data_IF_099281162179
#
_entry.id   IF_099281162179
#
_cell.length_a   1.000
_cell.length_b   1.000
_cell.length_c   1.000
_cell.angle_alpha   90.00
_cell.angle_beta   90.00
_cell.angle_gamma   90.00
#
_symmetry.space_group_name_H-M   'P 1'
#
loop_
_entity.id
_entity.type
_entity.pdbx_description
1 polymer ?
#
# COMPACT_ATOMS: atom_id res chain seq x y z
N UNK A 1 -33.21 -55.16 -38.47
CA UNK A 1 -34.03 -54.16 -37.72
C UNK A 1 -33.11 -52.66 -38.68
N UNK A 2 -33.07 -52.20 -39.13
CA UNK A 2 -32.95 -50.58 -39.74
C UNK A 2 -32.88 -49.95 -39.00
N UNK A 3 -31.77 -49.15 -38.05
CA UNK A 3 -31.57 -47.71 -36.86
C UNK A 3 -30.78 -47.21 -38.24
N UNK A 4 -31.76 -45.80 -38.67
CA UNK A 4 -31.24 -44.77 -39.27
C UNK A 4 -30.42 -43.84 -38.42
N UNK A 5 -29.59 -43.19 -39.43
CA UNK A 5 -29.01 -41.95 -38.38
C UNK A 5 -29.79 -40.73 -37.81
N UNK A 6 -29.46 -40.40 -36.62
CA UNK A 6 -29.56 -39.20 -36.20
C UNK A 6 -28.30 -38.49 -35.94
N UNK A 7 -27.47 -37.76 -36.59
CA UNK A 7 -26.08 -37.35 -35.62
C UNK A 7 -26.40 -36.03 -35.82
N UNK A 8 -26.75 -35.68 -34.39
CA UNK A 8 -26.62 -33.93 -34.03
C UNK A 8 -27.05 -33.68 -32.33
N UNK A 9 -26.70 -33.86 -31.56
CA UNK A 9 -26.80 -33.22 -30.25
C UNK A 9 -25.51 -33.11 -29.41
N UNK A 10 -24.39 -32.41 -30.01
CA UNK A 10 -22.91 -32.12 -29.59
C UNK A 10 -23.37 -31.48 -28.05
N UNK A 11 -22.59 -31.85 -27.53
CA UNK A 11 -22.19 -31.27 -25.67
C UNK A 11 -22.31 -29.60 -25.53
N UNK A 12 -23.39 -29.22 -25.20
CA UNK A 12 -22.79 -28.06 -24.92
C UNK A 12 -22.80 -28.26 -22.85
N UNK A 13 -21.67 -28.29 -22.32
CA UNK A 13 -20.84 -27.14 -21.75
C UNK A 13 -20.73 -26.63 -21.02
N UNK A 14 -20.53 -27.60 -19.96
CA UNK A 14 -20.13 -26.95 -18.67
C UNK A 14 -19.05 -26.13 -18.21
N UNK A 15 -19.14 -24.76 -17.36
CA UNK A 15 -18.34 -24.04 -16.66
C UNK A 15 -17.80 -22.88 -18.02
N UNK A 16 -19.40 -21.57 -17.88
CA UNK A 16 -18.86 -20.00 -17.94
C UNK A 16 -18.19 -19.40 -16.98
N UNK A 17 -16.55 -19.50 -17.57
CA UNK A 17 -15.69 -18.26 -17.03
C UNK A 17 -15.01 -17.99 -15.55
N UNK A 18 -13.86 -18.62 -15.99
CA UNK A 18 -13.11 -18.76 -14.46
C UNK A 18 -12.73 -16.86 -14.36
N UNK A 19 -13.73 -16.39 -13.58
CA UNK A 19 -13.35 -14.72 -13.12
C UNK A 19 -11.99 -14.30 -12.68
N UNK A 20 -10.84 -14.21 -13.44
CA UNK A 20 -9.61 -13.73 -13.41
C UNK A 20 -9.72 -12.58 -12.88
N UNK A 21 -11.28 -11.91 -12.32
CA UNK A 21 -10.85 -10.32 -12.15
C UNK A 21 -10.39 -10.14 -10.42
N UNK A 22 -10.29 -11.06 -9.88
CA UNK A 22 -10.47 -10.77 -8.09
C UNK A 22 -8.82 -10.21 -7.85
N UNK A 23 -7.85 -10.85 -8.52
CA UNK A 23 -6.45 -10.28 -8.53
C UNK A 23 -5.96 -8.78 -8.57
N UNK A 24 -6.46 -8.45 -9.63
CA UNK A 24 -6.05 -6.93 -10.13
C UNK A 24 -6.82 -6.24 -9.53
N UNK A 25 -8.16 -6.40 -9.03
CA UNK A 25 -8.72 -5.09 -8.65
C UNK A 25 -8.24 -5.25 -6.90
N UNK A 26 -8.09 -6.49 -6.38
CA UNK A 26 -7.03 -6.28 -5.19
C UNK A 26 -5.97 -5.35 -4.94
N UNK A 27 -4.94 -5.96 -6.00
CA UNK A 27 -3.64 -4.93 -6.39
C UNK A 27 -4.05 -3.55 -6.27
N UNK A 28 -5.33 -2.89 -7.16
CA UNK A 28 -5.61 -1.87 -7.28
C UNK A 28 -6.05 -1.28 -5.76
N UNK A 29 -7.16 -1.60 -5.00
CA UNK A 29 -7.49 -1.29 -3.83
C UNK A 29 -6.45 -1.06 -2.89
N UNK A 30 -5.43 -2.48 -2.85
CA UNK A 30 -4.11 -2.53 -2.50
C UNK A 30 -3.64 -1.34 -2.56
N UNK A 31 -2.95 -0.80 -3.62
CA UNK A 31 -2.48 0.59 -4.24
C UNK A 31 -3.10 1.73 -3.63
N UNK A 32 -4.34 1.89 -4.11
CA UNK A 32 -5.14 2.90 -3.74
C UNK A 32 -5.05 3.34 -1.72
N UNK A 33 -5.27 2.20 -1.06
CA UNK A 33 -4.90 2.10 0.11
C UNK A 33 -3.59 2.98 0.57
N UNK A 34 -2.28 2.51 0.40
CA UNK A 34 -1.14 2.67 0.39
C UNK A 34 -0.71 4.01 0.05
N UNK A 35 -1.81 4.57 -1.12
CA UNK A 35 -1.21 5.98 -1.80
C UNK A 35 -1.90 7.43 -0.87
N UNK A 36 -3.58 6.56 0.06
CA UNK A 36 -3.97 7.65 0.88
C UNK A 36 -3.35 7.82 2.10
N UNK A 37 -2.95 6.72 2.65
CA UNK A 37 -1.97 6.43 3.78
C UNK A 37 -0.54 7.38 3.93
N UNK A 38 -0.10 7.24 2.72
CA UNK A 38 1.28 8.42 1.93
C UNK A 38 0.62 9.56 2.27
N UNK A 39 -0.36 10.02 1.92
CA UNK A 39 -0.77 11.46 1.79
C UNK A 39 -0.99 12.15 3.10
N UNK A 40 -1.77 11.27 3.46
CA UNK A 40 -1.82 11.33 5.34
C UNK A 40 -0.73 11.60 6.41
N UNK A 41 0.46 10.35 5.94
CA UNK A 41 1.87 10.98 6.68
C UNK A 41 2.27 11.60 6.44
N UNK A 42 2.45 12.34 5.27
CA UNK A 42 3.36 13.40 4.28
C UNK A 42 2.62 14.55 5.46
N UNK A 43 1.29 15.04 5.94
CA UNK A 43 1.02 15.58 6.15
C UNK A 43 0.69 15.78 8.38
N UNK A 44 0.93 14.56 8.60
CA UNK A 44 1.21 14.73 9.86
C UNK A 44 3.11 14.83 9.84
N UNK A 45 3.89 14.39 9.20
CA UNK A 45 5.17 15.05 8.86
C UNK A 45 5.72 15.95 9.13
N UNK A 46 4.51 16.96 8.14
CA UNK A 46 4.77 18.38 8.14
C UNK A 46 4.26 18.91 8.97
N UNK A 47 2.78 18.50 10.07
CA UNK A 47 2.44 19.15 11.43
C UNK A 47 3.88 18.73 12.46
N UNK A 48 4.41 17.85 12.11
CA UNK A 48 5.74 17.36 13.44
C UNK A 48 6.72 18.25 13.11
N UNK A 49 6.81 18.99 11.69
CA UNK A 49 8.31 19.35 11.18
C UNK A 49 7.62 20.93 11.79
N UNK A 50 6.79 21.55 11.63
CA UNK A 50 6.30 22.73 11.95
C UNK A 50 6.21 23.49 13.17
N UNK A 51 5.10 22.62 13.65
CA UNK A 51 4.78 22.73 15.38
C UNK A 51 5.33 22.42 16.17
N UNK A 52 6.37 21.11 16.05
CA UNK A 52 7.56 20.43 16.88
C UNK A 52 8.75 20.47 17.01
N UNK A 53 9.06 21.02 15.91
CA UNK A 53 10.33 21.12 14.99
C UNK A 53 11.08 19.48 15.33
N UNK A 54 10.03 18.25 15.10
CA UNK A 54 10.49 17.01 14.81
C UNK A 54 10.61 16.43 13.40
N UNK A 55 11.74 16.59 12.99
CA UNK A 55 11.69 15.28 11.68
C UNK A 55 11.91 13.54 11.54
N UNK A 56 10.96 13.43 10.92
CA UNK A 56 10.69 12.01 10.51
C UNK A 56 11.56 11.93 9.40
N UNK A 57 12.19 10.20 9.95
CA UNK A 57 13.73 9.85 9.04
C UNK A 57 13.17 8.38 8.75
N UNK A 58 13.67 8.36 7.24
CA UNK A 58 13.18 5.85 7.19
C UNK A 58 14.64 6.31 6.11
N UNK A 59 15.20 5.14 6.96
CA UNK A 59 16.81 4.76 6.38
C UNK A 59 17.66 6.05 5.46
N UNK A 60 17.47 6.89 6.39
CA UNK A 60 18.34 7.93 6.38
C UNK A 60 17.99 9.42 5.29
N UNK A 61 16.92 8.92 4.89
CA UNK A 61 15.99 9.86 4.07
C UNK A 61 15.07 10.62 4.60
N UNK A 62 14.57 11.82 5.20
CA UNK A 62 13.72 13.01 5.20
C UNK A 62 12.57 12.57 4.87
N UNK A 63 11.41 12.93 5.59
CA UNK A 63 10.40 12.60 4.89
C UNK A 63 9.39 14.24 4.92
N UNK A 64 10.29 15.27 5.48
CA UNK A 64 9.65 16.37 5.16
C UNK A 64 9.87 16.25 3.34
N UNK A 65 8.82 16.83 3.18
CA UNK A 65 8.67 17.89 1.99
C UNK A 65 8.73 16.55 0.63
N UNK A 66 8.05 15.72 0.96
CA UNK A 66 8.36 14.48 0.03
C UNK A 66 6.62 14.16 -0.44
N UNK A 67 6.36 14.06 -1.67
CA UNK A 67 5.28 13.33 -2.16
C UNK A 67 4.80 12.01 -2.00
N UNK A 68 3.91 11.73 -2.04
CA UNK A 68 3.40 9.97 -1.66
C UNK A 68 4.13 9.05 -1.97
N UNK A 69 4.35 9.09 -3.24
CA UNK A 69 5.09 8.80 -4.43
C UNK A 69 6.55 8.21 -3.73
N UNK A 70 7.23 8.88 -3.56
CA UNK A 70 8.33 8.90 -3.34
C UNK A 70 8.71 8.11 -1.54
N UNK A 71 7.73 8.45 -0.61
CA UNK A 71 7.26 8.20 0.82
C UNK A 71 7.24 6.72 0.45
N UNK A 72 6.58 5.82 -0.29
CA UNK A 72 6.08 5.11 -0.93
C UNK A 72 7.28 4.04 -1.12
N UNK A 73 7.77 5.18 -1.98
CA UNK A 73 9.73 4.61 -2.47
C UNK A 73 10.49 3.91 -1.31
N UNK A 74 10.14 5.22 -0.21
CA UNK A 74 11.47 4.98 0.41
C UNK A 74 11.34 3.80 1.64
N UNK A 75 9.52 3.22 1.60
CA UNK A 75 9.29 2.33 2.35
C UNK A 75 9.71 0.70 1.59
N UNK A 76 9.52 1.00 0.11
CA UNK A 76 10.03 -0.29 -0.72
C UNK A 76 11.33 -0.46 -0.83
N UNK A 77 12.00 0.59 -0.57
CA UNK A 77 13.80 0.24 -0.26
C UNK A 77 14.09 -0.16 1.41
N UNK A 78 13.24 0.26 2.00
CA UNK A 78 13.63 0.01 3.87
C UNK A 78 13.38 -1.48 3.50
N UNK A 79 12.01 -1.80 3.46
CA UNK A 79 12.22 -3.42 3.18
C UNK A 79 12.71 -4.40 2.80
N UNK A 80 13.40 -3.88 1.34
CA UNK A 80 14.21 -5.05 0.53
C UNK A 80 15.68 -4.83 1.22
N UNK A 81 16.39 -3.63 2.63
CA UNK A 81 17.12 -3.73 2.74
C UNK A 81 17.23 -4.24 3.95
N UNK A 82 16.74 -4.23 4.73
CA UNK A 82 16.22 -5.02 6.32
C UNK A 82 15.44 -6.11 6.36
N UNK A 83 14.59 -6.83 5.23
CA UNK A 83 14.49 -7.50 5.03
C UNK A 83 12.81 -8.03 6.01
N UNK A 84 12.59 -6.56 6.80
CA UNK A 84 11.24 -6.95 7.52
C UNK A 84 10.35 -5.90 7.03
N UNK A 85 8.84 -6.23 6.97
CA UNK A 85 7.85 -5.36 6.18
C UNK A 85 8.00 -4.50 7.54
N UNK A 86 8.51 -3.08 7.10
CA UNK A 86 8.19 -1.75 7.34
C UNK A 86 7.09 -1.22 6.16
N UNK A 87 6.06 -0.84 6.56
CA UNK A 87 4.58 -0.67 5.79
C UNK A 87 4.69 0.72 5.83
N UNK A 88 4.05 0.95 5.73
CA UNK A 88 3.37 3.07 5.25
C UNK A 88 2.07 2.77 6.49
N UNK A 89 1.65 2.12 6.79
CA UNK A 89 0.57 2.35 7.68
C UNK A 89 1.03 2.13 9.44
N UNK A 90 2.32 1.17 9.50
CA UNK A 90 3.83 1.43 10.49
C UNK A 90 3.74 2.59 10.71
N UNK A 91 4.00 3.28 10.14
CA UNK A 91 4.83 4.83 9.69
C UNK A 91 3.72 5.74 10.25
N UNK A 92 2.20 5.79 9.56
CA UNK A 92 1.28 6.56 9.62
C UNK A 92 1.17 6.29 11.13
N UNK A 93 0.70 4.74 11.60
CA UNK A 93 0.33 5.16 13.08
C UNK A 93 1.54 5.69 13.65
N UNK A 94 2.62 5.14 14.32
CA UNK A 94 3.80 6.20 14.97
C UNK A 94 3.54 7.89 14.93
N UNK A 95 3.79 8.12 13.53
CA UNK A 95 3.52 9.81 13.35
C UNK A 95 2.61 10.46 13.46
N UNK A 96 1.14 9.53 14.00
CA UNK A 96 0.09 9.94 14.37
C UNK A 96 0.05 9.90 16.25
N UNK A 97 1.04 8.94 17.10
CA UNK A 97 0.95 8.53 17.88
C UNK A 97 2.30 10.11 18.84
N UNK A 98 2.88 10.33 17.92
CA UNK A 98 4.04 11.18 18.30
C UNK A 98 3.63 13.31 17.87
N UNK A 99 2.70 13.21 17.13
CA UNK A 99 1.37 14.28 17.34
C UNK A 99 1.17 14.72 18.72
N UNK A 100 0.61 13.46 19.11
CA UNK A 100 -0.21 13.12 20.37
C UNK A 100 0.91 13.30 21.73
N UNK A 101 2.25 13.26 21.46
CA UNK A 101 3.21 13.17 22.31
C UNK A 101 3.87 14.68 22.67
N UNK A 102 4.14 14.96 23.66
CA UNK A 102 4.74 15.82 24.45
C UNK A 102 6.50 15.57 24.15
N UNK A 103 7.18 15.67 23.14
CA UNK A 103 8.38 15.28 22.85
C UNK A 103 9.17 16.95 22.28
N UNK A 104 10.76 17.10 22.47
CA UNK A 104 11.25 18.09 22.93
C UNK A 104 11.59 18.10 21.00
N UNK A 105 11.82 18.91 20.65
CA UNK A 105 12.81 19.19 19.10
C UNK A 105 13.84 17.79 19.06
N UNK A 106 13.44 17.21 17.74
CA UNK A 106 14.58 16.22 17.69
C UNK A 106 14.27 15.55 16.18
N UNK A 107 15.33 14.45 15.69
CA UNK A 107 14.96 13.70 14.71
C UNK A 107 15.09 12.30 15.02
N UNK A 108 13.99 11.52 14.24
CA UNK A 108 13.58 10.59 14.96
C UNK A 108 13.90 9.68 13.20
N UNK A 109 14.40 8.46 13.13
CA UNK A 109 14.80 7.46 11.97
C UNK A 109 14.27 6.26 12.74
#
# INVERSE_FOLDING_TARGET
MKNQDNPDSKTEGLDQGTRHSNGYESQLSDWVNREKASVLLANLVGQLWFDKSIELIIFRRPLVDRRASQILNFHEYARNVVRKPITIHDSLFLATELVNLNLPPSWID
#
